data_IF_133128806792
#
_entry.id   IF_133128806792
#
_cell.length_a   1.000
_cell.length_b   1.000
_cell.length_c   1.000
_cell.angle_alpha   90.00
_cell.angle_beta   90.00
_cell.angle_gamma   90.00
#
_symmetry.space_group_name_H-M   'P 1'
#
loop_
_entity.id
_entity.type
_entity.pdbx_description
1 polymer ?
#
# COMPACT_ATOMS: atom_id res chain seq x y z
N UNK A 1 7.96 -12.94 18.08
CA UNK A 1 8.89 -12.86 17.43
C UNK A 1 8.53 -11.39 15.93
N UNK A 2 9.09 -10.34 16.23
CA UNK A 2 9.02 -9.24 15.41
C UNK A 2 9.49 -10.00 13.54
N UNK A 3 8.60 -9.73 13.12
CA UNK A 3 9.12 -9.89 11.50
C UNK A 3 9.59 -8.84 10.94
N UNK A 4 11.13 -9.98 10.29
CA UNK A 4 12.14 -9.06 10.04
C UNK A 4 12.03 -8.20 8.90
N UNK A 5 12.24 -6.75 9.45
CA UNK A 5 12.41 -5.65 8.64
C UNK A 5 12.32 -5.73 6.87
N UNK A 6 13.49 -6.85 6.83
CA UNK A 6 13.98 -7.33 5.61
C UNK A 6 12.77 -7.54 4.40
N UNK A 7 11.98 -8.60 5.50
CA UNK A 7 10.95 -9.75 5.10
C UNK A 7 9.24 -8.41 4.63
N UNK A 8 9.25 -7.74 5.42
CA UNK A 8 8.28 -6.64 5.45
C UNK A 8 8.83 -5.56 4.41
N UNK A 9 9.89 -5.72 4.22
CA UNK A 9 10.26 -4.16 3.41
C UNK A 9 10.36 -4.85 1.59
N UNK A 10 10.70 -6.14 2.04
CA UNK A 10 10.94 -7.11 0.28
C UNK A 10 8.94 -7.21 -0.04
N UNK A 11 8.33 -7.44 1.01
CA UNK A 11 6.70 -7.97 0.80
C UNK A 11 5.94 -6.33 0.03
N UNK A 12 6.33 -5.40 0.59
CA UNK A 12 6.42 -4.15 0.31
C UNK A 12 6.80 -3.46 -1.38
N UNK A 13 7.91 -3.79 -1.60
CA UNK A 13 8.77 -3.22 -2.73
C UNK A 13 7.97 -3.84 -4.02
N UNK A 14 8.27 -5.57 -3.28
CA UNK A 14 7.25 -6.57 -4.69
C UNK A 14 5.76 -6.14 -4.82
N UNK A 15 5.11 -6.11 -3.94
CA UNK A 15 3.87 -5.41 -4.04
C UNK A 15 3.83 -4.18 -5.50
N UNK A 16 4.90 -3.28 -4.76
CA UNK A 16 4.84 -1.64 -5.57
C UNK A 16 5.24 -2.33 -6.58
N UNK A 17 6.22 -3.26 -7.08
CA UNK A 17 6.86 -3.46 -9.05
C UNK A 17 5.81 -3.67 -9.46
N UNK A 18 4.74 -4.61 -9.13
CA UNK A 18 2.93 -4.67 -9.79
C UNK A 18 2.78 -3.82 -10.25
N UNK A 19 2.85 -2.60 -9.98
CA UNK A 19 2.29 -1.34 -10.39
C UNK A 19 3.19 -0.83 -11.25
N UNK A 20 4.58 -0.96 -11.26
CA UNK A 20 5.48 0.06 -12.18
C UNK A 20 5.79 -0.70 -13.51
N UNK A 21 5.55 0.30 -14.18
CA UNK A 21 6.33 0.10 -15.44
C UNK A 21 7.81 -0.03 -15.73
N UNK A 22 8.06 0.96 -14.76
CA UNK A 22 9.86 0.64 -14.56
C UNK A 22 10.16 0.40 -13.43
N UNK A 23 10.84 -0.75 -13.08
CA UNK A 23 11.23 -1.27 -11.69
C UNK A 23 13.25 -1.60 -11.90
N UNK A 24 13.74 -1.02 -11.33
CA UNK A 24 14.76 -1.11 -11.49
C UNK A 24 15.84 -1.46 -10.19
N UNK A 25 16.59 -1.98 -9.64
CA UNK A 25 17.87 -2.11 -8.19
C UNK A 25 19.36 -1.71 -8.96
N UNK A 26 19.42 -0.27 -8.53
CA UNK A 26 20.75 0.01 -8.64
C UNK A 26 21.40 0.36 -7.27
N UNK A 27 22.33 -0.65 -7.05
CA UNK A 27 23.49 -0.65 -5.71
C UNK A 27 22.31 -0.41 -4.72
N UNK A 28 22.45 0.47 -3.41
CA UNK A 28 21.37 0.65 -2.81
C UNK A 28 20.24 1.39 -2.89
N UNK A 29 20.10 1.57 -4.11
CA UNK A 29 18.63 2.35 -4.50
C UNK A 29 17.41 1.48 -5.06
N UNK A 30 16.39 1.39 -5.37
CA UNK A 30 15.74 0.72 -5.90
C UNK A 30 14.59 1.48 -5.85
N UNK A 31 14.31 1.83 -7.87
CA UNK A 31 13.04 2.57 -8.34
C UNK A 31 12.21 2.02 -8.97
N UNK A 32 11.14 2.71 -8.56
CA UNK A 32 9.63 2.26 -8.96
C UNK A 32 9.02 3.48 -9.80
N UNK A 33 8.79 3.33 -11.21
CA UNK A 33 7.90 4.03 -11.76
C UNK A 33 6.53 3.84 -12.82
N UNK A 34 5.58 4.27 -12.16
CA UNK A 34 4.64 4.59 -13.64
C UNK A 34 3.86 5.66 -13.56
N UNK A 35 4.42 6.44 -14.87
CA UNK A 35 3.68 8.07 -14.81
C UNK A 35 2.01 7.87 -15.18
N UNK A 36 1.97 6.97 -15.30
CA UNK A 36 0.17 7.05 -15.50
C UNK A 36 -0.48 7.09 -14.19
N UNK A 37 0.12 6.54 -13.51
CA UNK A 37 -0.41 7.10 -11.83
C UNK A 37 -0.78 8.72 -11.35
N UNK A 38 0.37 9.21 -12.19
CA UNK A 38 0.95 10.55 -11.62
C UNK A 38 1.45 10.80 -10.76
N UNK A 39 1.19 11.56 -9.92
CA UNK A 39 1.75 12.06 -8.77
C UNK A 39 1.84 11.33 -7.53
N UNK A 40 1.31 10.01 -7.58
CA UNK A 40 1.48 9.17 -6.21
C UNK A 40 2.71 8.77 -6.02
N UNK A 41 3.14 9.10 -4.38
CA UNK A 41 3.80 8.61 -3.60
C UNK A 41 4.11 7.33 -3.21
N UNK A 42 3.45 6.43 -3.21
CA UNK A 42 3.49 5.21 -3.16
C UNK A 42 4.08 4.22 -4.47
N UNK A 43 4.03 4.68 -5.40
CA UNK A 43 4.14 4.00 -6.62
C UNK A 43 5.08 4.60 -7.70
N UNK A 44 5.47 5.77 -7.56
CA UNK A 44 6.01 6.54 -8.12
C UNK A 44 7.47 7.03 -7.02
N UNK A 45 8.57 5.92 -6.39
CA UNK A 45 9.74 6.31 -5.77
C UNK A 45 10.31 5.63 -5.93
N UNK A 46 11.73 6.29 -5.18
CA UNK A 46 12.97 5.78 -4.82
C UNK A 46 12.75 5.26 -3.59
N UNK A 47 13.30 3.86 -3.39
CA UNK A 47 13.38 3.43 -1.64
C UNK A 47 14.96 3.27 -1.69
N UNK A 48 15.47 4.14 -0.65
CA UNK A 48 16.66 4.11 -0.58
C UNK A 48 17.07 3.04 0.91
N UNK A 49 18.36 2.07 0.76
CA UNK A 49 18.93 1.84 1.98
C UNK A 49 19.42 2.46 2.76
N UNK A 50 19.43 2.47 4.48
CA UNK A 50 20.34 3.36 5.12
C UNK A 50 21.66 3.05 4.82
N UNK A 51 22.56 2.08 4.09
CA UNK A 51 24.12 1.87 3.83
C UNK A 51 24.07 2.93 2.90
N UNK A 52 23.58 3.64 1.70
CA UNK A 52 23.70 4.45 0.97
C UNK A 52 24.64 5.41 1.57
N UNK A 53 25.98 5.76 1.16
CA UNK A 53 26.73 6.85 1.20
C UNK A 53 26.73 7.65 0.34
N UNK A 54 26.40 7.79 -1.10
CA UNK A 54 26.44 8.30 -2.12
C UNK A 54 24.93 8.71 -3.05
N UNK A 55 24.07 8.70 -2.75
CA UNK A 55 22.88 8.80 -2.89
C UNK A 55 22.75 9.96 -4.43
N UNK A 56 23.53 11.17 -3.50
CA UNK A 56 22.86 12.03 -5.19
C UNK A 56 23.85 11.93 -6.46
N UNK A 57 25.20 10.90 -6.33
CA UNK A 57 25.29 10.43 -7.60
C UNK A 57 24.50 9.32 -8.60
N UNK A 58 23.50 8.48 -7.52
CA UNK A 58 22.82 7.36 -8.13
C UNK A 58 21.31 8.50 -8.76
N UNK A 59 20.91 9.81 -7.60
CA UNK A 59 20.12 10.32 -8.28
C UNK A 59 20.38 10.91 -9.25
N UNK A 60 21.30 11.48 -9.61
CA UNK A 60 22.25 12.17 -11.20
C UNK A 60 21.84 11.04 -12.26
N UNK A 61 22.31 9.19 -11.99
CA UNK A 61 22.53 8.59 -12.93
C UNK A 61 21.06 8.49 -13.16
N UNK A 62 19.98 8.62 -12.51
CA UNK A 62 18.90 8.19 -12.68
C UNK A 62 18.11 9.60 -13.27
N UNK A 63 18.23 10.24 -13.11
CA UNK A 63 17.93 11.85 -13.68
C UNK A 63 18.20 11.91 -15.40
N UNK A 64 19.29 11.41 -15.52
CA UNK A 64 20.08 11.02 -17.03
C UNK A 64 19.69 9.97 -17.97
N UNK A 65 19.71 8.81 -17.30
CA UNK A 65 19.35 7.64 -17.95
C UNK A 65 17.47 7.10 -17.96
N UNK A 66 17.00 8.07 -16.97
CA UNK A 66 15.48 7.22 -16.96
C UNK A 66 14.65 8.51 -16.81
N UNK A 67 14.14 9.12 -18.49
CA UNK A 67 13.48 10.33 -18.71
C UNK A 67 12.10 10.21 -18.01
N UNK A 68 12.09 10.79 -16.82
CA UNK A 68 10.61 10.57 -15.60
C UNK A 68 10.02 11.89 -16.18
N UNK A 69 8.85 11.70 -17.69
CA UNK A 69 7.79 12.34 -17.75
C UNK A 69 6.66 13.05 -16.33
N UNK A 70 7.54 13.03 -14.99
CA UNK A 70 7.00 13.35 -13.72
C UNK A 70 7.68 14.66 -13.64
N UNK A 71 7.19 15.83 -12.76
CA UNK A 71 7.86 16.53 -12.29
C UNK A 71 8.04 16.48 -10.98
N UNK A 72 7.36 15.59 -10.01
CA UNK A 72 7.70 15.14 -8.83
C UNK A 72 7.97 13.77 -8.84
N UNK A 73 9.13 13.35 -8.03
CA UNK A 73 9.54 11.52 -7.31
C UNK A 73 9.65 11.98 -6.13
N UNK A 74 9.15 10.34 -5.06
CA UNK A 74 9.14 10.51 -3.83
C UNK A 74 10.27 9.31 -3.62
N UNK A 75 11.02 10.11 -2.17
CA UNK A 75 12.01 9.20 -2.06
C UNK A 75 11.33 8.58 -0.69
N UNK A 76 11.48 7.06 -0.24
CA UNK A 76 11.32 6.59 0.90
C UNK A 76 12.66 5.86 1.93
N UNK A 77 13.16 6.29 2.50
CA UNK A 77 14.10 5.89 3.22
C UNK A 77 13.78 5.52 4.75
N UNK A 78 14.16 4.25 5.31
CA UNK A 78 13.81 3.51 6.37
C UNK A 78 14.49 4.77 7.80
N UNK A 79 14.01 5.31 8.77
CA UNK A 79 14.33 6.15 9.84
C UNK A 79 15.39 5.63 10.82
N UNK A 80 16.37 5.69 10.60
CA UNK A 80 17.68 5.40 11.57
C UNK A 80 18.90 6.68 11.00
N UNK A 81 18.31 7.22 10.22
CA UNK A 81 19.90 8.28 9.73
C UNK A 81 19.28 9.37 9.64
N UNK A 82 19.00 10.55 10.38
CA UNK A 82 18.96 11.74 10.66
C UNK A 82 20.13 12.49 9.83
N UNK A 83 21.54 11.80 9.21
CA UNK A 83 21.78 12.83 8.80
C UNK A 83 22.34 12.09 7.11
N UNK A 84 20.49 12.02 6.44
CA UNK A 84 20.20 12.08 5.47
C UNK A 84 20.11 12.89 4.78
N UNK A 85 21.10 13.75 4.32
CA UNK A 85 20.30 15.93 4.46
C UNK A 85 20.90 15.34 2.22
N UNK A 86 20.07 16.00 1.73
CA UNK A 86 19.91 16.16 0.50
C UNK A 86 19.69 17.73 0.51
N UNK A 87 20.02 18.25 -0.43
CA UNK A 87 20.48 19.80 -0.77
C UNK A 87 19.02 20.20 -1.34
N UNK A 88 18.18 19.19 -2.27
CA UNK A 88 17.14 19.29 -3.27
C UNK A 88 15.83 18.91 -2.40
N UNK A 89 15.61 18.03 -1.11
CA UNK A 89 14.31 17.83 -0.84
C UNK A 89 13.62 18.48 0.11
N UNK A 90 12.90 18.25 -0.03
CA UNK A 90 11.41 18.88 1.33
C UNK A 90 11.04 17.19 1.96
N UNK A 91 10.71 17.37 2.73
CA UNK A 91 10.19 16.28 3.76
C UNK A 91 8.75 16.41 3.27
N UNK A 92 8.07 15.21 3.12
CA UNK A 92 6.62 15.16 2.60
C UNK A 92 5.61 14.48 3.92
N UNK A 93 6.16 13.51 4.40
CA UNK A 93 5.84 12.94 5.40
C UNK A 93 6.29 11.56 6.10
N UNK A 94 5.79 11.23 7.21
CA UNK A 94 6.23 9.87 7.78
C UNK A 94 5.14 8.60 7.48
N UNK A 95 5.66 7.64 7.32
CA UNK A 95 5.35 6.42 6.88
C UNK A 95 5.24 5.25 8.00
N UNK A 96 4.62 4.91 9.05
CA UNK A 96 4.18 3.87 9.75
C UNK A 96 4.12 2.45 9.28
N UNK A 97 5.02 1.82 9.66
CA UNK A 97 4.54 0.17 9.09
C UNK A 97 4.09 -0.39 10.43
N UNK A 98 3.09 -1.35 9.80
CA UNK A 98 2.37 -1.87 11.42
C UNK A 98 2.00 -3.18 11.17
N UNK A 99 2.21 -4.18 12.10
CA UNK A 99 2.47 -5.72 11.99
C UNK A 99 1.25 -6.26 13.05
N UNK A 100 0.50 -7.01 12.77
CA UNK A 100 -0.39 -7.57 13.18
C UNK A 100 -0.42 -9.42 13.20
N UNK A 101 -0.15 -9.55 14.85
CA UNK A 101 -0.31 -11.29 14.83
C UNK A 101 -1.89 -11.78 14.47
N UNK A 102 -1.84 -11.97 13.54
CA UNK A 102 -3.43 -12.74 13.25
C UNK A 102 -3.49 -13.90 14.16
N UNK A 103 -3.10 -14.72 15.12
CA UNK A 103 -3.98 -15.22 15.87
C UNK A 103 -4.22 -14.69 17.15
N UNK A 104 -3.90 -13.59 17.76
CA UNK A 104 -4.33 -12.26 18.16
C UNK A 104 -5.55 -11.85 18.21
N UNK A 105 -5.93 -11.76 16.69
CA UNK A 105 -7.28 -10.78 16.40
C UNK A 105 -7.90 -11.21 16.87
N UNK A 106 -9.09 -10.43 17.15
CA UNK A 106 -10.34 -10.58 17.76
C UNK A 106 -11.36 -10.22 16.33
N UNK A 107 -11.95 -11.39 15.73
CA UNK A 107 -12.90 -11.22 14.96
C UNK A 107 -13.74 -10.25 15.14
N UNK A 108 -14.56 -9.64 14.64
CA UNK A 108 -15.69 -8.54 14.19
C UNK A 108 -16.63 -9.13 13.20
N UNK A 109 -17.42 -9.45 13.96
CA UNK A 109 -18.92 -9.25 12.89
C UNK A 109 -19.95 -8.06 12.73
N UNK A 110 -20.01 -6.85 11.55
CA UNK A 110 -21.03 -6.22 11.49
C UNK A 110 -22.15 -6.57 10.83
N UNK A 111 -23.21 -6.20 11.35
CA UNK A 111 -24.75 -6.17 10.77
C UNK A 111 -24.68 -5.77 9.23
N UNK A 112 -24.78 -5.81 8.50
CA UNK A 112 -25.40 -5.48 7.29
C UNK A 112 -24.37 -5.58 6.37
N UNK A 113 -22.92 -6.27 6.23
CA UNK A 113 -21.40 -6.00 5.43
C UNK A 113 -21.44 -7.62 4.71
N UNK A 114 -21.06 -7.75 4.30
CA UNK A 114 -20.54 -8.91 3.38
C UNK A 114 -19.45 -8.57 2.93
N UNK A 115 -18.28 -9.80 3.13
CA UNK A 115 -16.88 -9.31 2.58
C UNK A 115 -16.57 -10.42 1.32
N UNK A 116 -16.55 -10.58 -0.01
CA UNK A 116 -16.23 -11.25 -0.77
C UNK A 116 -14.72 -11.55 -1.70
N UNK A 117 -14.76 -12.44 -2.15
CA UNK A 117 -13.80 -12.62 -2.99
C UNK A 117 -14.03 -12.12 -4.23
N UNK A 118 -13.29 -11.10 -4.86
CA UNK A 118 -13.56 -10.86 -6.27
C UNK A 118 -13.03 -11.63 -7.25
N UNK A 119 -13.90 -11.94 -7.98
CA UNK A 119 -13.53 -12.72 -9.45
C UNK A 119 -13.66 -11.46 -10.62
N UNK A 120 -13.61 -12.25 -11.76
CA UNK A 120 -13.03 -11.72 -13.05
C UNK A 120 -14.57 -10.81 -13.26
N UNK A 121 -15.52 -11.08 -12.91
CA UNK A 121 -16.84 -10.59 -13.50
C UNK A 121 -17.29 -9.47 -12.58
N UNK A 122 -16.93 -9.48 -11.12
CA UNK A 122 -16.99 -8.64 -10.37
C UNK A 122 -15.81 -7.14 -10.12
N UNK A 123 -14.63 -8.03 -10.94
CA UNK A 123 -13.50 -6.83 -10.99
C UNK A 123 -13.87 -5.39 -11.28
N UNK A 124 -14.50 -4.95 -12.40
CA UNK A 124 -14.80 -3.81 -12.32
C UNK A 124 -15.48 -2.86 -11.34
N UNK A 125 -16.18 -3.52 -10.12
CA UNK A 125 -16.73 -3.10 -8.94
C UNK A 125 -15.69 -2.97 -8.01
N UNK A 126 -14.48 -3.52 -8.25
CA UNK A 126 -13.95 -3.64 -7.08
C UNK A 126 -12.99 -1.97 -7.58
N UNK A 127 -12.46 -1.90 -8.97
CA UNK A 127 -12.05 -0.98 -9.40
C UNK A 127 -12.39 -0.16 -9.00
N UNK A 128 -14.25 0.43 -8.54
CA UNK A 128 -15.04 1.33 -9.09
C UNK A 128 -14.58 1.50 -7.46
N UNK A 129 -15.08 0.94 -6.43
CA UNK A 129 -14.50 0.81 -5.61
C UNK A 129 -13.52 1.81 -5.13
N UNK A 130 -12.57 1.11 -5.24
CA UNK A 130 -10.36 1.88 -5.40
C UNK A 130 -10.94 3.32 -5.88
N UNK A 131 -11.19 3.29 -6.96
CA UNK A 131 -10.82 4.51 -7.46
C UNK A 131 -11.75 5.82 -6.98
N UNK A 132 -13.05 5.71 -6.52
CA UNK A 132 -13.95 6.45 -5.46
C UNK A 132 -13.31 6.79 -4.34
N UNK A 133 -12.54 5.49 -3.58
CA UNK A 133 -12.45 5.77 -2.43
C UNK A 133 -10.98 6.40 -1.99
N UNK A 134 -10.04 6.51 -3.36
CA UNK A 134 -9.09 7.06 -3.35
C UNK A 134 -8.64 8.20 -4.13
N UNK A 135 -10.42 9.00 -4.51
CA UNK A 135 -10.60 10.29 -5.29
C UNK A 135 -9.35 9.97 -6.71
N UNK A 136 -9.08 8.52 -7.55
CA UNK A 136 -8.51 8.53 -8.52
C UNK A 136 -9.16 8.02 -9.42
N UNK A 137 -9.96 8.47 -9.52
CA UNK A 137 -10.72 8.20 -11.21
C UNK A 137 -10.07 8.60 -12.44
N UNK A 138 -9.13 9.39 -12.16
CA UNK A 138 -8.31 10.04 -13.46
C UNK A 138 -7.35 9.01 -13.74
N UNK A 139 -7.09 7.94 -13.36
CA UNK A 139 -6.03 7.02 -13.57
C UNK A 139 -6.89 5.56 -13.63
N UNK A 140 -8.03 5.56 -13.36
CA UNK A 140 -8.99 4.13 -13.78
C UNK A 140 -8.33 3.17 -14.80
N UNK A 141 -8.09 3.48 -15.94
CA UNK A 141 -7.53 2.73 -17.04
C UNK A 141 -6.10 2.12 -16.58
N UNK A 142 -5.71 2.75 -15.68
CA UNK A 142 -4.17 2.23 -15.27
C UNK A 142 -4.07 1.26 -14.68
N UNK A 143 -5.07 1.56 -13.30
CA UNK A 143 -5.30 0.57 -12.47
C UNK A 143 -6.35 -0.52 -13.03
N UNK A 144 -7.07 -0.25 -14.02
CA UNK A 144 -7.42 -1.91 -14.54
C UNK A 144 -7.08 -2.06 -15.40
N UNK A 145 -5.97 -1.94 -15.77
CA UNK A 145 -4.66 -2.35 -16.50
C UNK A 145 -4.08 -3.65 -15.57
N UNK A 146 -3.54 -2.70 -14.61
CA UNK A 146 -2.71 -3.13 -13.61
C UNK A 146 -3.15 -4.39 -13.54
N UNK A 147 -4.32 -4.03 -12.55
CA UNK A 147 -5.28 -5.61 -11.27
C UNK A 147 -5.86 -6.48 -12.98
N UNK A 148 -5.99 -6.19 -13.85
CA UNK A 148 -6.40 -7.11 -14.57
C UNK A 148 -5.39 -8.36 -15.03
N UNK A 149 -3.75 -7.46 -15.20
CA UNK A 149 -2.61 -8.23 -15.64
C UNK A 149 -2.05 -9.28 -14.34
N UNK A 150 -2.11 -8.54 -13.06
CA UNK A 150 -1.24 -8.89 -11.94
C UNK A 150 -3.11 -9.80 -10.72
N UNK A 151 -4.31 -10.38 -11.67
CA UNK A 151 -5.28 -10.55 -11.08
C UNK A 151 -4.75 -11.96 -10.27
N UNK A 152 -3.81 -13.24 -11.28
CA UNK A 152 -3.38 -14.35 -10.63
C UNK A 152 -2.44 -13.99 -9.45
N UNK A 153 -1.93 -13.45 -9.02
CA UNK A 153 -0.41 -13.01 -7.91
C UNK A 153 -1.63 -11.96 -7.02
N UNK A 154 -2.80 -11.68 -6.91
CA UNK A 154 -2.83 -10.68 -5.82
C UNK A 154 -4.29 -11.31 -5.51
N UNK A 155 -5.17 -11.14 -3.88
CA UNK A 155 -6.02 -11.49 -3.45
C UNK A 155 -7.46 -10.07 -3.16
N UNK A 156 -8.07 -10.08 -3.79
CA UNK A 156 -8.99 -8.92 -3.88
C UNK A 156 -10.50 -9.16 -3.07
N UNK A 157 -10.53 -8.12 -2.16
CA UNK A 157 -11.69 -8.55 -1.53
C UNK A 157 -13.05 -6.96 -1.77
N UNK A 158 -13.93 -7.50 -1.81
CA UNK A 158 -14.97 -6.05 -1.87
C UNK A 158 -16.13 -6.70 -0.53
N UNK A 159 -16.55 -5.18 0.04
CA UNK A 159 -17.30 -5.28 1.24
C UNK A 159 -18.61 -4.51 0.01
N UNK A 160 -19.38 -5.40 0.42
CA UNK A 160 -20.93 -4.93 0.13
C UNK A 160 -21.85 -4.52 1.07
N UNK A 161 -22.38 -3.81 1.73
CA UNK A 161 -22.99 -2.85 2.43
C UNK A 161 -24.68 -3.05 2.32
N UNK A 162 -25.34 -3.50 3.19
CA UNK A 162 -26.95 -3.57 3.03
C UNK A 162 -27.65 -3.03 4.05
N UNK A 163 -27.77 -1.40 4.06
CA UNK A 163 -28.82 -1.12 5.19
C UNK A 163 -30.49 -1.08 5.04
N UNK A 164 -30.81 -1.50 3.90
CA UNK A 164 -32.26 -1.84 3.47
C UNK A 164 -32.34 -2.85 2.72
N UNK A 165 -31.24 -4.23 2.75
CA UNK A 165 -31.01 -5.18 1.49
C UNK A 165 -31.15 -4.94 0.45
N UNK A 166 -30.68 -3.43 0.03
CA UNK A 166 -30.20 -3.22 -1.16
C UNK A 166 -28.88 -3.17 -1.09
N UNK A 167 -28.06 -3.82 -1.98
CA UNK A 167 -26.41 -4.11 -2.14
C UNK A 167 -26.03 -2.94 -2.36
N UNK A 168 -25.23 -2.51 -1.68
CA UNK A 168 -23.93 -1.51 -2.18
C UNK A 168 -22.58 -1.37 -1.87
N UNK A 169 -21.73 -1.67 -3.12
CA UNK A 169 -20.53 -1.74 -2.99
C UNK A 169 -19.53 -0.51 -2.47
N UNK A 170 -19.08 -0.93 -1.24
CA UNK A 170 -18.56 0.21 -0.32
C UNK A 170 -17.18 0.13 0.03
N UNK A 171 -16.58 -1.04 -0.31
CA UNK A 171 -15.22 -0.81 0.49
C UNK A 171 -14.36 -1.92 -0.02
N UNK A 172 -13.23 -1.65 -0.02
CA UNK A 172 -12.07 -2.51 -0.86
C UNK A 172 -10.87 -2.96 -0.18
N UNK A 173 -10.33 -4.09 -0.47
CA UNK A 173 -8.76 -4.09 -0.38
C UNK A 173 -8.06 -5.18 -1.10
N UNK A 174 -7.18 -4.94 -1.00
CA UNK A 174 -5.90 -5.93 -1.58
C UNK A 174 -4.86 -6.84 -0.80
N UNK A 175 -5.14 -8.04 -1.20
CA UNK A 175 -3.94 -8.68 -0.14
C UNK A 175 -2.75 -9.43 -0.78
N UNK A 176 -1.47 -8.93 -0.45
CA UNK A 176 -0.20 -9.73 -1.53
C UNK A 176 0.72 -10.29 -0.29
N UNK A 177 0.96 -11.85 -1.33
CA UNK A 177 1.72 -13.13 -0.39
C UNK A 177 2.90 -12.90 -0.51
N UNK A 178 3.75 -12.92 0.56
CA UNK A 178 4.95 -12.90 -0.23
C UNK A 178 6.06 -13.06 1.46
N UNK A 179 7.25 -14.21 1.48
CA UNK A 179 7.90 -14.24 2.49
C UNK A 179 7.23 -14.59 3.84
N UNK A 180 6.28 -15.20 3.81
CA UNK A 180 5.26 -15.61 4.82
C UNK A 180 4.51 -14.65 5.86
N UNK A 181 4.50 -13.36 5.45
CA UNK A 181 3.86 -12.15 5.38
C UNK A 181 2.74 -11.96 4.61
N UNK A 182 1.78 -11.25 5.08
CA UNK A 182 0.20 -11.19 4.15
C UNK A 182 0.18 -9.56 3.72
N UNK A 183 0.74 -9.01 3.20
CA UNK A 183 0.27 -7.49 3.02
C UNK A 183 -1.05 -6.88 2.45
N UNK A 184 -1.50 -6.00 3.26
CA UNK A 184 -2.95 -5.37 3.58
C UNK A 184 -2.51 -4.27 3.05
N UNK A 185 -3.06 -4.27 1.27
CA UNK A 185 -3.25 -2.89 0.48
C UNK A 185 -4.43 -2.59 0.22
N UNK A 186 -4.06 -0.88 -0.09
CA UNK A 186 -5.51 -0.31 -1.32
C UNK A 186 -6.96 -0.45 -0.29
N UNK A 187 -6.66 -0.57 1.50
CA UNK A 187 -7.87 -0.72 2.22
C UNK A 187 -8.49 0.79 2.34
N UNK A 188 -9.83 0.74 1.09
CA UNK A 188 -10.45 1.58 0.96
C UNK A 188 -12.00 1.68 1.31
N UNK A 189 -12.77 2.79 1.87
CA UNK A 189 -14.34 2.80 2.12
C UNK A 189 -14.56 4.15 1.38
N UNK A 190 -15.83 3.89 0.69
CA UNK A 190 -16.25 4.82 -0.17
C UNK A 190 -16.53 5.80 0.60
N UNK A 191 -16.71 7.45 0.45
CA UNK A 191 -17.22 8.80 1.66
C UNK A 191 -18.40 8.50 2.03
N UNK A 192 -19.48 8.28 1.10
CA UNK A 192 -20.72 7.78 2.07
C UNK A 192 -21.20 6.72 2.81
N UNK A 193 -19.71 5.96 2.68
CA UNK A 193 -20.06 4.85 4.04
C UNK A 193 -19.26 4.63 4.85
N UNK A 194 -17.94 5.65 4.98
CA UNK A 194 -17.01 5.59 5.96
C UNK A 194 -17.81 5.33 7.24
N UNK A 195 -17.31 5.46 8.49
CA UNK A 195 -17.98 4.70 10.22
C UNK A 195 -18.73 3.86 9.73
N UNK A 196 -18.92 3.05 8.78
CA UNK A 196 -20.28 1.89 8.90
C UNK A 196 -19.14 0.94 9.39
N UNK A 197 -18.03 0.38 9.78
CA UNK A 197 -17.30 -0.24 10.28
C UNK A 197 -17.01 -1.52 9.08
N UNK A 198 -17.22 -0.74 7.50
CA UNK A 198 -16.90 -1.77 6.25
C UNK A 198 -15.04 -2.04 6.41
N UNK A 199 -14.33 -1.11 6.57
CA UNK A 199 -12.78 -1.02 6.87
C UNK A 199 -12.32 -2.38 7.75
N UNK A 200 -13.11 -2.15 8.94
CA UNK A 200 -12.89 -3.70 9.98
C UNK A 200 -13.58 -4.76 9.18
N UNK A 201 -14.56 -4.98 8.94
CA UNK A 201 -14.88 -5.74 8.24
C UNK A 201 -13.78 -6.63 7.17
N UNK A 202 -13.75 -6.16 6.18
CA UNK A 202 -12.56 -5.91 5.26
C UNK A 202 -11.44 -6.95 6.01
N UNK A 203 -10.58 -5.77 7.12
CA UNK A 203 -9.67 -6.82 8.14
C UNK A 203 -10.12 -8.16 8.66
N UNK A 204 -11.11 -7.71 9.16
CA UNK A 204 -11.53 -9.61 9.69
C UNK A 204 -11.58 -10.73 8.60
N UNK A 205 -11.84 -10.16 7.59
CA UNK A 205 -11.99 -11.48 6.22
C UNK A 205 -10.39 -11.46 5.63
N UNK A 206 -9.54 -10.26 5.91
CA UNK A 206 -8.35 -10.55 5.75
C UNK A 206 -8.00 -11.58 6.38
N UNK A 207 -7.81 -11.38 8.15
CA UNK A 207 -7.06 -12.04 9.16
C UNK A 207 -7.42 -13.74 8.93
N UNK A 208 -8.66 -13.73 8.27
CA UNK A 208 -9.36 -15.32 8.21
C UNK A 208 -8.61 -15.76 6.98
N UNK A 209 -8.81 -15.12 6.25
CA UNK A 209 -7.80 -15.55 4.96
C UNK A 209 -6.32 -15.54 5.12
N UNK A 210 -5.33 -15.22 5.99
CA UNK A 210 -4.34 -15.21 6.41
C UNK A 210 -4.00 -16.54 7.67
N UNK A 211 -5.22 -16.26 8.36
CA UNK A 211 -5.20 -17.91 8.97
C UNK A 211 -5.20 -19.62 8.25
N UNK A 212 -6.15 -19.29 7.64
CA UNK A 212 -6.79 -20.22 6.44
C UNK A 212 -5.27 -21.17 5.75
N UNK A 213 -4.15 -20.09 5.44
CA UNK A 213 -3.18 -20.28 4.45
C UNK A 213 -1.78 -20.74 5.14
N UNK A 214 -1.93 -20.11 6.85
CA UNK A 214 -1.04 -20.30 7.73
C UNK A 214 -0.15 -19.48 8.19
N UNK A 215 -0.34 -18.20 7.62
CA UNK A 215 0.20 -16.48 7.64
C UNK A 215 0.70 -16.89 9.39
N UNK A 216 1.06 -15.98 10.16
CA UNK A 216 0.99 -15.74 11.15
C UNK A 216 1.27 -13.94 11.48
N UNK A 217 1.66 -13.37 10.66
CA UNK A 217 1.62 -11.55 10.27
C UNK A 217 1.41 -11.23 9.20
N UNK A 218 0.57 -10.15 9.68
CA UNK A 218 -0.29 -9.13 8.60
C UNK A 218 0.49 -7.83 8.78
N UNK A 219 0.61 -7.36 7.03
CA UNK A 219 1.06 -5.67 7.40
C UNK A 219 0.08 -4.72 6.93
N UNK A 220 0.66 -3.68 7.69
CA UNK A 220 -0.23 -2.56 6.58
C UNK A 220 0.52 -1.17 7.40
N UNK A 221 0.36 -0.23 6.04
CA UNK A 221 1.10 1.36 6.19
C UNK A 221 0.07 2.25 6.04
N UNK A 222 0.39 3.27 6.94
CA UNK A 222 -0.47 4.59 6.81
C UNK A 222 0.59 5.59 7.17
N UNK A 223 0.56 6.97 6.69
CA UNK A 223 0.91 8.04 6.83
C UNK A 223 0.37 8.28 7.98
N UNK A 224 1.80 9.10 8.75
CA UNK A 224 1.41 9.67 10.47
C UNK A 224 0.59 10.99 10.12
N UNK A 225 0.21 11.60 9.06
CA UNK A 225 -0.52 12.94 8.97
C UNK A 225 -1.81 12.52 8.31
N UNK A 226 -2.20 11.21 8.51
CA UNK A 226 -3.45 10.61 8.01
C UNK A 226 -4.24 10.58 8.85
N UNK A 227 -3.73 10.27 10.31
CA UNK A 227 -4.65 9.86 11.59
C UNK A 227 -5.08 8.52 11.30
N UNK A 228 -4.68 7.38 10.48
CA UNK A 228 -5.21 6.11 10.47
C UNK A 228 -4.86 5.43 11.68
N UNK A 229 -3.42 5.57 12.14
CA UNK A 229 -2.56 4.62 13.43
C UNK A 229 -3.76 4.13 14.37
N UNK A 230 -4.45 5.32 14.95
CA UNK A 230 -5.51 4.69 16.00
C UNK A 230 -6.25 3.59 15.89
N UNK A 231 -7.08 3.80 14.33
CA UNK A 231 -7.87 2.70 13.65
C UNK A 231 -7.13 1.71 14.17
N UNK A 232 -5.90 1.38 13.51
CA UNK A 232 -5.26 0.15 13.34
C UNK A 232 -4.45 -0.51 14.76
N UNK A 233 -4.61 0.73 15.55
CA UNK A 233 -4.16 -0.23 17.01
C UNK A 233 -4.95 -0.82 17.45
N UNK A 234 -6.49 -0.24 17.54
CA UNK A 234 -7.50 -0.59 17.90
C UNK A 234 -8.27 -1.72 17.49
N UNK A 235 -7.45 -2.59 16.51
CA UNK A 235 -7.33 -3.84 15.72
C UNK A 235 -5.99 -4.58 16.18
N UNK A 236 -5.68 -4.16 17.14
CA UNK A 236 -4.56 -5.01 17.41
C UNK A 236 -2.53 -4.90 16.64
N UNK A 237 -2.96 -4.10 15.80
CA UNK A 237 -1.34 -3.75 14.48
C UNK A 237 -1.23 -3.11 15.88
N UNK A 238 0.40 -2.70 15.98
CA UNK A 238 1.83 -2.68 16.67
C UNK A 238 3.18 -1.72 15.67
N UNK A 239 3.28 -0.74 15.70
CA UNK A 239 4.22 -0.48 15.27
C UNK A 239 5.52 -1.32 14.88
N UNK A 240 5.89 -1.32 13.76
CA UNK A 240 7.45 -2.16 13.30
C UNK A 240 8.44 -1.19 13.48
N UNK A 241 8.34 -0.33 12.40
CA UNK A 241 9.51 0.49 12.11
C UNK A 241 8.35 1.65 11.40
N UNK A 242 9.27 2.74 10.85
CA UNK A 242 9.10 4.10 9.77
C UNK A 242 9.80 4.24 8.79
N UNK A 243 9.11 4.78 7.68
CA UNK A 243 9.66 5.35 7.10
C UNK A 243 9.38 7.00 6.98
N UNK A 244 10.85 7.59 6.36
CA UNK A 244 10.74 9.21 6.02
C UNK A 244 10.67 9.36 4.75
N UNK A 245 9.89 10.06 4.16
CA UNK A 245 9.55 10.32 2.84
C UNK A 245 9.24 12.00 2.64
N UNK A 246 10.39 11.82 1.28
CA UNK A 246 10.31 13.42 1.25
C UNK A 246 10.21 13.30 -0.62
N UNK A 247 10.41 14.33 -0.76
CA UNK A 247 9.85 14.81 -2.59
C UNK A 247 11.01 15.19 -3.14
N UNK A 248 11.49 14.90 -4.46
CA UNK A 248 12.70 15.05 -5.08
C UNK A 248 12.01 15.74 -6.10
N UNK A 249 12.49 17.31 -6.28
CA UNK A 249 11.87 17.79 -7.57
C UNK A 249 12.85 17.51 -8.62
N UNK A 250 12.23 17.07 -9.91
CA UNK A 250 13.26 16.99 -11.04
C UNK A 250 13.81 17.76 -11.68
N UNK A 251 12.71 19.46 -12.12
CA UNK A 251 13.41 20.24 -12.45
C UNK A 251 13.77 21.88 -11.74
#
# INVERSE_FOLDING_TARGET
MGSDINYVDDNESSFCSLWSRIHKKIDCVELFSNPNLGDDYFFNRLNISNRCNYVDDILNLIKHNYAFNLNTYYIHSICDNENFVMSNKRKFGTMNILSLDVNEYVMHMGKHIEVDFVDKNDLNEWIEVFCRSFDSVKIRDEVTTIISNQFKKITLLLANYYPNQEKYPAGCCLLYEKNEIIGLYCLGTTQQFRRKGIARELISKAVQIAKSKGYNSMIVQTLIEERYEDFYKKLGFKPIYKKMLHTLYLK
#
